data_IF_145601894801
#
_entry.id   IF_145601894801
#
_cell.length_a   1.000
_cell.length_b   1.000
_cell.length_c   1.000
_cell.angle_alpha   90.00
_cell.angle_beta   90.00
_cell.angle_gamma   90.00
#
_symmetry.space_group_name_H-M   'P 1'
#
loop_
_entity.id
_entity.type
_entity.pdbx_description
1 polymer ?
#
# COMPACT_ATOMS: atom_id res chain seq x y z
N UNK A 1 0.67 -8.88 -13.73
CA UNK A 1 -1.12 -8.67 -14.29
C UNK A 1 -1.80 -9.16 -12.33
N UNK A 2 -2.78 -8.16 -12.61
CA UNK A 2 -3.44 -8.05 -11.44
C UNK A 2 -4.10 -9.55 -10.87
N UNK A 3 -4.66 -9.25 -9.49
CA UNK A 3 -5.50 -10.41 -9.64
C UNK A 3 -6.93 -10.01 -9.68
N UNK A 4 -7.52 -10.78 -9.28
CA UNK A 4 -9.13 -10.86 -9.22
C UNK A 4 -9.48 -10.82 -7.72
N UNK A 5 -9.81 -9.52 -7.02
CA UNK A 5 -10.28 -9.57 -5.77
C UNK A 5 -11.44 -9.04 -5.57
N UNK A 6 -12.60 -8.75 -6.25
CA UNK A 6 -13.77 -8.16 -6.26
C UNK A 6 -13.94 -6.97 -5.51
N UNK A 7 -12.71 -5.90 -6.41
CA UNK A 7 -12.93 -4.42 -6.03
C UNK A 7 -14.24 -3.61 -6.36
N UNK A 8 -14.44 -2.48 -5.58
CA UNK A 8 -15.29 -2.00 -5.78
C UNK A 8 -15.48 -1.65 -6.87
N UNK A 9 -14.39 -1.10 -8.07
CA UNK A 9 -14.45 -0.76 -9.25
C UNK A 9 -14.31 -1.45 -10.15
N UNK A 10 -14.18 -3.23 -9.74
CA UNK A 10 -14.33 -3.95 -10.95
C UNK A 10 -12.51 -4.10 -11.51
N UNK A 11 -11.71 -3.24 -10.93
CA UNK A 11 -10.38 -3.79 -11.91
C UNK A 11 -9.37 -4.51 -10.77
N UNK A 12 -8.78 -5.43 -11.71
CA UNK A 12 -7.96 -6.25 -11.17
C UNK A 12 -7.16 -5.86 -9.97
N UNK A 13 -6.87 -6.22 -8.90
CA UNK A 13 -5.76 -5.92 -7.73
C UNK A 13 -4.38 -5.65 -8.02
N UNK A 14 -3.74 -4.60 -7.93
CA UNK A 14 -2.00 -5.08 -8.24
C UNK A 14 -1.25 -4.47 -6.87
N UNK A 15 -1.77 -4.37 -5.79
CA UNK A 15 -0.88 -3.52 -4.56
C UNK A 15 -2.21 -4.40 -3.36
N UNK A 16 -1.58 -4.62 -2.83
CA UNK A 16 -1.90 -5.08 -1.22
C UNK A 16 -1.18 -4.84 -0.29
N UNK A 17 -1.68 -4.03 0.70
CA UNK A 17 -1.14 -3.63 2.15
C UNK A 17 -1.35 -4.54 3.22
N UNK A 18 -1.00 -5.34 3.84
CA UNK A 18 -1.36 -5.84 5.11
C UNK A 18 -1.28 -5.22 6.21
N UNK A 19 -1.57 -4.90 6.99
CA UNK A 19 -1.19 -4.31 8.42
C UNK A 19 -1.60 -5.25 9.60
N UNK A 20 -0.49 -5.74 10.23
CA UNK A 20 -0.71 -6.30 11.68
C UNK A 20 -0.46 -5.39 12.43
N UNK A 21 -1.31 -5.15 13.78
CA UNK A 21 -1.03 -4.61 15.26
C UNK A 21 -1.80 -5.46 16.18
N UNK A 22 -1.07 -5.41 17.53
CA UNK A 22 -2.14 -5.91 18.39
C UNK A 22 -3.38 -4.93 19.06
N UNK A 23 -4.39 -5.40 19.30
CA UNK A 23 -5.59 -5.70 19.33
C UNK A 23 -6.09 -4.56 20.17
N UNK A 24 -5.06 -4.22 21.25
CA UNK A 24 -5.46 -3.08 22.45
C UNK A 24 -4.80 -1.24 21.44
N UNK A 25 -3.94 -1.65 20.72
CA UNK A 25 -3.36 -0.50 19.84
C UNK A 25 -3.75 0.30 18.76
N UNK A 26 -5.32 0.60 18.45
CA UNK A 26 -5.91 1.12 17.22
C UNK A 26 -5.48 2.55 16.92
N UNK A 27 -5.31 3.11 17.59
CA UNK A 27 -4.38 4.50 17.26
C UNK A 27 -3.15 4.70 16.50
N UNK A 28 -2.03 3.29 16.88
CA UNK A 28 -1.01 3.17 15.89
C UNK A 28 -1.35 2.70 14.76
N UNK A 29 -2.73 1.81 14.56
CA UNK A 29 -3.06 1.30 13.63
C UNK A 29 -3.80 2.32 12.24
N UNK A 30 -4.80 3.04 13.54
CA UNK A 30 -5.02 4.33 12.00
C UNK A 30 -4.20 5.12 11.42
N UNK A 31 -3.08 5.63 12.42
CA UNK A 31 -1.84 6.28 12.24
C UNK A 31 -1.28 5.26 10.89
N UNK A 32 -0.80 4.31 11.14
CA UNK A 32 -0.24 3.54 9.80
C UNK A 32 -1.11 3.31 8.51
N UNK A 33 -2.21 3.01 8.53
CA UNK A 33 -3.30 2.72 7.48
C UNK A 33 -2.99 3.93 6.89
N UNK A 34 -3.46 5.09 7.65
CA UNK A 34 -3.39 6.95 7.26
C UNK A 34 -2.18 6.65 6.32
N UNK A 35 -0.84 6.62 6.96
CA UNK A 35 0.33 6.66 6.10
C UNK A 35 0.39 5.65 5.20
N UNK A 36 0.10 4.79 5.07
CA UNK A 36 0.29 4.23 3.97
C UNK A 36 -1.00 4.33 2.36
N UNK A 37 -2.32 5.01 2.87
CA UNK A 37 -2.63 5.65 2.24
C UNK A 37 -2.54 6.84 1.57
N UNK A 38 -2.04 7.38 2.45
CA UNK A 38 -1.52 9.26 1.78
C UNK A 38 -0.26 7.96 0.32
N UNK A 39 0.30 7.52 1.00
CA UNK A 39 1.39 7.00 -0.28
C UNK A 39 0.90 6.36 -1.32
N UNK A 40 0.16 5.78 -0.72
CA UNK A 40 -0.81 4.73 -2.37
C UNK A 40 -1.63 6.40 -2.66
N UNK A 41 -2.09 7.30 -2.44
CA UNK A 41 -3.49 8.04 -2.98
C UNK A 41 -2.09 9.01 -4.24
N UNK A 42 -1.34 8.33 -4.58
CA UNK A 42 0.11 9.55 -5.25
C UNK A 42 0.21 8.41 -6.46
N UNK A 43 -0.41 8.79 -7.68
CA UNK A 43 -0.17 8.16 -8.76
C UNK A 43 1.90 7.58 -9.12
N UNK A 44 1.97 8.58 -8.87
CA UNK A 44 3.50 8.03 -9.09
C UNK A 44 4.28 7.38 -7.86
N UNK A 45 3.91 7.62 -7.20
CA UNK A 45 4.39 6.29 -6.30
C UNK A 45 3.93 5.30 -6.08
N UNK A 46 2.30 5.04 -7.15
CA UNK A 46 1.97 3.85 -7.37
C UNK A 46 3.06 2.84 -8.14
N UNK A 47 2.94 3.95 -9.32
CA UNK A 47 3.52 3.51 -10.45
C UNK A 47 4.93 3.19 -10.05
N UNK A 48 5.98 3.73 -8.99
CA UNK A 48 6.96 3.72 -8.89
C UNK A 48 7.31 1.85 -7.89
N UNK A 49 6.20 1.32 -7.19
CA UNK A 49 5.97 0.44 -6.59
C UNK A 49 5.93 -0.38 -7.73
N UNK A 50 4.72 -0.52 -8.94
CA UNK A 50 4.55 -1.81 -9.43
C UNK A 50 6.00 -1.38 -10.52
N UNK A 51 6.51 -0.86 -10.46
CA UNK A 51 7.59 -0.65 -11.33
C UNK A 51 9.55 -1.05 -10.44
N UNK A 52 8.74 -1.24 -9.12
CA UNK A 52 9.90 -1.82 -8.50
C UNK A 52 11.19 -3.22 -8.45
N UNK A 53 12.32 -3.36 -8.84
CA UNK A 53 12.99 -4.32 -8.98
C UNK A 53 13.59 -5.07 -7.71
N UNK A 54 12.98 -5.07 -6.75
CA UNK A 54 13.34 -5.46 -5.20
C UNK A 54 12.59 -4.77 -4.31
N UNK A 55 12.40 -5.05 -3.25
CA UNK A 55 12.10 -4.50 -1.81
C UNK A 55 12.46 -3.33 -1.34
N UNK A 56 13.66 -3.05 -1.71
CA UNK A 56 14.33 -1.69 -1.07
C UNK A 56 13.72 -0.96 -1.90
N UNK A 57 13.81 -0.97 -2.87
CA UNK A 57 12.96 0.32 -4.41
C UNK A 57 11.22 0.79 -3.33
N UNK A 58 10.70 -0.43 -2.88
CA UNK A 58 9.27 0.05 -2.25
C UNK A 58 9.56 0.73 -1.06
N UNK A 59 10.45 -0.02 0.00
CA UNK A 59 10.61 0.83 0.92
C UNK A 59 11.43 2.08 0.96
N UNK A 60 11.74 2.50 -0.28
CA UNK A 60 12.36 4.02 -0.39
C UNK A 60 10.84 4.81 -0.76
N UNK A 61 9.85 4.35 -1.75
CA UNK A 61 8.57 5.02 -2.04
C UNK A 61 8.23 5.73 -0.65
N UNK A 62 8.35 4.90 0.74
CA UNK A 62 7.69 5.08 2.03
C UNK A 62 8.41 6.33 2.85
N UNK A 63 9.41 6.62 2.23
CA UNK A 63 10.46 7.07 2.98
C UNK A 63 10.27 8.73 2.65
N UNK A 64 9.98 9.10 1.42
CA UNK A 64 9.70 10.12 0.63
C UNK A 64 8.66 11.06 1.52
#
# INVERSE_FOLDING_TARGET
KGIDYDSLDGQPVQIIVTIAAPDNDQNTYLRVLAAVMHVLRNEDNRKAILGAGNAEDIINVFKE
#
